data_IF_685652777549
#
_entry.id   IF_685652777549
#
_cell.length_a   1.000
_cell.length_b   1.000
_cell.length_c   1.000
_cell.angle_alpha   90.00
_cell.angle_beta   90.00
_cell.angle_gamma   90.00
#
_symmetry.space_group_name_H-M   'P 1'
#
loop_
_entity.id
_entity.type
_entity.pdbx_description
1 polymer ?
#
# COMPACT_ATOMS: atom_id res chain seq x y z
N UNK A 1 18.33 -13.32 -3.54
CA UNK A 1 17.87 -14.05 -2.40
C UNK A 1 17.26 -13.02 -0.98
N UNK A 2 16.03 -12.69 -0.62
CA UNK A 2 15.90 -12.08 -0.17
C UNK A 2 15.85 -12.54 1.31
N UNK A 3 17.01 -12.28 1.90
CA UNK A 3 17.72 -13.07 3.38
C UNK A 3 17.53 -12.12 4.83
N UNK A 4 16.63 -11.30 4.44
CA UNK A 4 15.94 -10.54 5.39
C UNK A 4 15.07 -10.22 6.06
N UNK A 5 13.97 -11.44 7.11
CA UNK A 5 12.87 -11.70 7.30
C UNK A 5 12.39 -9.97 7.81
N UNK A 6 13.00 -8.79 7.33
CA UNK A 6 12.74 -7.54 7.74
C UNK A 6 12.03 -6.58 6.95
N UNK A 7 10.99 -7.45 6.41
CA UNK A 7 9.77 -6.39 5.59
C UNK A 7 8.45 -6.65 5.65
N UNK A 8 7.40 -5.66 5.81
CA UNK A 8 6.52 -5.06 6.09
C UNK A 8 4.72 -5.80 5.59
N UNK A 9 5.63 -4.72 4.21
CA UNK A 9 4.70 -5.83 3.39
C UNK A 9 4.79 -5.77 2.03
N UNK A 10 4.81 -6.51 0.70
CA UNK A 10 5.23 -6.70 -0.60
C UNK A 10 3.95 -6.01 -1.52
N UNK A 11 4.51 -4.96 -2.19
CA UNK A 11 3.72 -4.36 -3.01
C UNK A 11 3.95 -4.84 -4.53
N UNK A 12 2.50 -5.16 -5.04
CA UNK A 12 2.22 -5.67 -6.48
C UNK A 12 1.75 -4.63 -7.59
N UNK A 13 1.25 -3.39 -6.93
CA UNK A 13 0.91 -2.43 -7.69
C UNK A 13 1.58 -1.19 -7.48
N UNK A 14 1.76 -0.31 -8.05
CA UNK A 14 2.10 1.17 -8.52
C UNK A 14 1.32 2.12 -7.10
N UNK A 15 -0.07 1.36 -7.63
CA UNK A 15 -1.15 2.55 -6.70
C UNK A 15 -1.80 1.90 -5.63
N UNK A 16 -1.21 2.94 -4.96
CA UNK A 16 -1.65 2.98 -3.08
C UNK A 16 -1.67 1.53 -2.32
N UNK A 17 -3.31 1.19 -2.04
CA UNK A 17 -3.71 -0.18 -1.53
C UNK A 17 -3.28 -1.26 -2.15
N UNK A 18 -3.33 -1.34 -3.41
CA UNK A 18 -4.07 -2.23 -4.31
C UNK A 18 -2.60 -3.46 -4.49
N UNK A 19 -2.70 -5.18 -4.39
CA UNK A 19 -1.72 -5.85 -4.06
C UNK A 19 -1.04 -5.76 -3.30
N UNK A 20 -0.94 -5.49 -2.26
CA UNK A 20 -0.40 -5.59 -0.33
C UNK A 20 -0.12 -7.24 -0.27
N UNK A 21 1.06 -7.50 -0.21
CA UNK A 21 0.66 -8.82 0.38
C UNK A 21 1.64 -8.74 1.91
N UNK A 22 0.70 -8.74 3.28
CA UNK A 22 1.23 -8.69 4.77
C UNK A 22 1.53 -10.28 4.84
N UNK A 23 2.52 -10.13 6.11
CA UNK A 23 2.64 -11.86 6.93
C UNK A 23 1.09 -11.42 7.35
N UNK A 24 0.85 -12.67 7.87
CA UNK A 24 -0.28 -13.30 8.60
C UNK A 24 -0.06 -12.78 10.01
N UNK A 25 0.66 -12.94 10.45
CA UNK A 25 1.39 -12.57 12.16
C UNK A 25 0.99 -11.34 12.38
N UNK A 26 1.36 -10.39 11.96
CA UNK A 26 1.26 -8.48 11.29
C UNK A 26 -0.47 -8.42 11.34
N UNK A 27 -0.89 -8.78 10.46
CA UNK A 27 -2.53 -8.73 9.63
C UNK A 27 -2.98 -8.29 10.83
N UNK A 28 -3.54 -9.07 12.39
CA UNK A 28 -4.45 -8.45 12.87
C UNK A 28 -3.96 -7.21 13.47
N UNK A 29 -2.61 -6.68 13.83
CA UNK A 29 -2.36 -5.33 14.05
C UNK A 29 -2.46 -4.50 13.13
N UNK A 30 -2.79 -4.47 11.70
CA UNK A 30 -2.85 -3.66 10.69
C UNK A 30 -4.33 -3.46 10.74
N UNK A 31 -5.04 -4.47 10.71
CA UNK A 31 -6.41 -4.52 10.91
C UNK A 31 -7.00 -3.53 11.64
N UNK A 32 -6.03 -3.74 12.91
CA UNK A 32 -6.64 -3.09 14.37
C UNK A 32 -6.37 -1.27 14.25
N UNK A 33 -5.69 -1.20 13.07
CA UNK A 33 -5.11 0.00 12.97
C UNK A 33 -6.01 0.86 12.36
N UNK A 34 -6.02 0.10 11.51
CA UNK A 34 -6.83 0.61 9.96
C UNK A 34 -8.45 1.20 10.68
N UNK A 35 -9.01 0.28 11.26
CA UNK A 35 -10.29 0.02 12.00
C UNK A 35 -10.63 1.32 13.02
N UNK A 36 -9.16 1.65 13.84
CA UNK A 36 -9.38 2.64 14.76
C UNK A 36 -9.57 3.88 13.97
N UNK A 37 -9.30 3.86 12.73
CA UNK A 37 -8.66 5.72 12.05
C UNK A 37 -9.58 5.54 10.42
N UNK A 38 -10.48 4.51 10.55
CA UNK A 38 -10.65 4.44 9.12
C UNK A 38 -12.45 6.04 8.50
N UNK A 39 -12.35 6.54 9.24
CA UNK A 39 -13.74 7.67 9.65
C UNK A 39 -12.76 8.89 9.29
N UNK A 40 -11.47 8.81 9.34
CA UNK A 40 -9.85 10.20 9.90
C UNK A 40 -9.41 10.08 8.50
N UNK A 41 -8.95 9.28 7.58
CA UNK A 41 -8.57 8.86 6.71
C UNK A 41 -8.77 8.03 6.15
N UNK A 42 -7.98 7.87 4.30
CA UNK A 42 -8.17 6.70 3.76
C UNK A 42 -7.07 5.85 4.09
N UNK A 43 -7.02 4.59 3.75
CA UNK A 43 -6.07 3.54 4.28
C UNK A 43 -4.98 3.52 3.94
N UNK A 44 -4.73 4.20 2.63
CA UNK A 44 -3.31 4.78 1.81
C UNK A 44 -2.26 5.50 2.82
N UNK A 45 -3.23 6.77 3.59
CA UNK A 45 -2.56 7.20 4.23
C UNK A 45 -2.23 6.82 5.61
N UNK A 46 -3.27 5.90 6.52
CA UNK A 46 -2.87 5.26 7.65
C UNK A 46 -1.43 4.41 7.20
N UNK A 47 -1.55 3.47 5.97
CA UNK A 47 -0.52 2.65 5.40
C UNK A 47 0.74 3.44 6.13
N UNK A 48 0.89 4.48 5.72
CA UNK A 48 2.11 5.80 5.19
C UNK A 48 2.43 6.18 6.87
N UNK A 49 1.59 6.60 7.51
CA UNK A 49 1.64 7.01 8.74
C UNK A 49 2.41 6.10 9.63
N UNK A 50 1.89 4.53 9.46
CA UNK A 50 2.96 3.72 10.51
C UNK A 50 4.29 3.60 9.77
N UNK A 51 4.50 3.57 8.88
CA UNK A 51 5.83 3.88 8.34
C UNK A 51 7.25 5.34 9.24
N UNK A 52 6.34 6.39 9.71
CA UNK A 52 6.96 7.50 10.01
C UNK A 52 7.83 8.35 9.29
N UNK A 53 7.73 9.39 8.86
CA UNK A 53 8.14 10.24 7.75
C UNK A 53 10.11 10.19 7.97
N UNK A 54 10.52 9.99 8.96
CA UNK A 54 11.54 10.72 9.11
C UNK A 54 12.93 9.35 8.66
N UNK A 55 12.49 8.25 7.67
CA UNK A 55 13.73 7.50 7.61
C UNK A 55 13.76 6.86 6.26
N UNK A 56 13.58 7.46 5.35
CA UNK A 56 13.38 7.43 3.92
C UNK A 56 14.10 5.42 3.28
N UNK A 57 15.62 5.79 4.17
CA UNK A 57 16.17 4.59 4.02
C UNK A 57 15.80 2.85 4.11
N UNK A 58 14.96 3.45 5.71
CA UNK A 58 14.38 2.27 6.60
C UNK A 58 13.26 1.86 5.35
N UNK A 59 12.59 2.49 5.03
CA UNK A 59 11.22 3.03 4.15
C UNK A 59 11.48 1.74 3.09
N UNK A 60 12.84 1.73 2.31
CA UNK A 60 13.03 1.13 1.14
C UNK A 60 13.55 0.04 1.45
N UNK A 61 13.95 -0.53 2.68
CA UNK A 61 14.30 -1.65 3.22
C UNK A 61 13.02 -2.48 3.40
N UNK A 62 12.14 -1.84 4.09
CA UNK A 62 10.85 -2.43 5.13
C UNK A 62 9.85 -2.75 3.80
N UNK A 63 9.91 -2.04 2.96
CA UNK A 63 8.25 -2.06 1.40
C UNK A 63 9.60 -2.46 0.85
N UNK A 64 9.39 -3.91 -0.22
CA UNK A 64 9.45 -4.02 -1.14
C UNK A 64 8.41 -3.78 -1.80
N UNK A 65 8.78 -3.42 -3.16
CA UNK A 65 7.97 -3.46 -4.62
C UNK A 65 8.46 -4.76 -5.59
N UNK A 66 7.75 -5.03 -5.91
CA UNK A 66 7.78 -6.39 -6.76
C UNK A 66 7.77 -5.57 -8.18
N UNK A 67 8.30 -5.66 -8.94
CA UNK A 67 8.37 -5.21 -10.72
C UNK A 67 8.32 -6.21 -11.70
N UNK A 68 8.09 -6.10 -12.76
CA UNK A 68 7.06 -5.31 -12.87
C UNK A 68 5.71 -5.25 -12.10
N UNK A 69 5.01 -4.32 -12.34
CA UNK A 69 3.40 -4.63 -11.66
C UNK A 69 2.72 -5.77 -11.80
N UNK A 70 1.90 -6.28 -11.10
CA UNK A 70 1.20 -7.15 -11.46
C UNK A 70 -0.28 -6.94 -11.53
N UNK A 71 -0.54 -6.10 -10.68
CA UNK A 71 -2.04 -6.00 -10.60
C UNK A 71 -1.90 -4.46 -11.07
N UNK A 72 -2.52 -3.77 -11.98
CA UNK A 72 -3.05 -2.17 -12.39
C UNK A 72 -4.87 -2.23 -12.00
N UNK A 73 -4.35 -0.98 -11.53
CA UNK A 73 -6.06 -0.63 -10.86
C UNK A 73 -6.78 0.16 -12.63
N UNK A 74 -8.04 -0.37 -12.77
CA UNK A 74 -8.68 0.12 -13.68
C UNK A 74 -9.96 0.44 -13.06
N UNK A 75 -10.00 1.64 -12.90
CA UNK A 75 -11.60 2.66 -12.00
C UNK A 75 -12.11 2.99 -12.93
N UNK A 76 -14.03 2.31 -13.59
CA UNK A 76 -14.39 3.11 -14.33
C UNK A 76 -14.99 4.44 -13.76
N UNK A 77 -15.36 3.98 -12.20
CA UNK A 77 -16.15 5.40 -11.57
C UNK A 77 -15.27 5.88 -10.86
N UNK A 78 -14.87 6.64 -10.49
CA UNK A 78 -14.26 7.94 -9.22
C UNK A 78 -15.26 8.26 -8.37
N UNK A 79 -14.95 8.24 -7.21
CA UNK A 79 -15.61 8.25 -5.75
C UNK A 79 -15.03 9.94 -5.66
N UNK A 80 -14.03 10.11 -6.35
CA UNK A 80 -13.44 12.00 -6.36
C UNK A 80 -14.55 12.46 -7.51
N UNK A 81 -15.21 13.63 -7.19
CA UNK A 81 -15.91 14.27 -8.14
C UNK A 81 -14.80 15.12 -9.21
N UNK A 82 -14.60 14.97 -10.73
CA UNK A 82 -14.20 15.71 -11.58
C UNK A 82 -12.71 14.56 -12.13
N UNK A 83 -12.64 13.75 -11.20
CA UNK A 83 -11.30 12.77 -11.77
C UNK A 83 -11.75 11.86 -12.65
N UNK A 84 -11.53 12.45 -14.10
CA UNK A 84 -11.93 11.53 -15.11
C UNK A 84 -10.34 10.82 -15.64
N UNK A 85 -10.64 8.92 -14.74
CA UNK A 85 -9.62 8.28 -15.05
C UNK A 85 -9.19 7.78 -16.50
N UNK A 86 -8.23 8.67 -17.35
CA UNK A 86 -8.50 7.62 -18.61
C UNK A 86 -7.42 6.74 -18.25
N UNK A 87 -7.45 5.39 -18.97
CA UNK A 87 -7.14 4.48 -18.93
C UNK A 87 -5.45 4.65 -19.82
N UNK A 88 -4.62 3.77 -18.53
CA UNK A 88 -2.79 3.83 -19.40
C UNK A 88 -2.89 3.05 -20.48
N UNK A 89 -3.42 2.16 -21.31
CA UNK A 89 -3.09 0.81 -22.16
C UNK A 89 -1.80 0.87 -21.54
N UNK A 90 -1.57 -0.57 -21.53
CA UNK A 90 -0.16 -0.99 -21.62
C UNK A 90 0.31 -1.12 -23.28
#
# INVERSE_FOLDING_TARGET
NISSNNWFFIEFSMLGFIGKLFRSEDLTHFVRFFLMFYKEKPIDWLLNDIFQRNCMKRKKQIRIQYKPSLFQHVGIHSSFPRKEQYEKKI
#
